data_IF_894095632221
#
_entry.id   IF_894095632221
#
_cell.length_a   1.000
_cell.length_b   1.000
_cell.length_c   1.000
_cell.angle_alpha   90.00
_cell.angle_beta   90.00
_cell.angle_gamma   90.00
#
_symmetry.space_group_name_H-M   'P 1'
#
loop_
_entity.id
_entity.type
_entity.pdbx_description
1 polymer ?
#
# COMPACT_ATOMS: atom_id res chain seq x y z
N UNK A 1 3.93 20.31 -5.00
CA UNK A 1 3.37 18.80 -4.06
C UNK A 1 4.23 18.00 -3.79
N UNK A 2 4.47 17.63 -2.59
CA UNK A 2 5.46 16.76 -2.12
C UNK A 2 5.73 15.65 -2.67
N UNK A 3 6.93 15.22 -3.18
CA UNK A 3 7.35 14.46 -3.64
C UNK A 3 6.79 12.72 -2.83
N UNK A 4 6.84 11.72 -3.39
CA UNK A 4 6.57 10.15 -2.26
C UNK A 4 7.95 9.61 -2.12
N UNK A 5 8.69 9.52 -0.88
CA UNK A 5 9.68 8.65 -1.01
C UNK A 5 9.89 8.07 0.73
N UNK A 6 10.72 7.18 0.34
CA UNK A 6 10.64 6.56 1.78
C UNK A 6 9.74 5.41 2.46
N UNK A 7 9.24 5.33 3.61
CA UNK A 7 8.71 4.26 4.08
C UNK A 7 6.60 5.28 3.69
N UNK A 8 6.42 4.40 2.98
CA UNK A 8 5.06 4.51 2.46
C UNK A 8 4.03 3.20 3.31
N UNK A 9 3.34 3.32 4.32
CA UNK A 9 2.58 2.43 4.76
C UNK A 9 0.97 2.18 4.15
N UNK A 10 1.11 0.73 3.72
CA UNK A 10 -0.50 0.56 2.88
C UNK A 10 -1.48 -0.01 4.45
N UNK A 11 -2.68 1.27 4.79
CA UNK A 11 -3.42 1.26 5.61
C UNK A 11 -4.52 0.09 5.41
N UNK A 12 -4.86 -0.41 6.50
CA UNK A 12 -6.13 -1.30 6.72
C UNK A 12 -7.36 -0.54 7.22
N UNK A 13 -8.30 -0.99 6.44
CA UNK A 13 -9.89 -0.08 7.01
C UNK A 13 -10.61 -1.37 7.78
N UNK A 14 -10.45 -0.47 9.06
CA UNK A 14 -10.90 -0.96 10.56
C UNK A 14 -12.91 -1.14 9.92
N UNK A 15 -13.00 -2.46 10.69
CA UNK A 15 -14.36 -2.87 10.33
C UNK A 15 -15.09 -3.23 11.49
N UNK A 16 -16.63 -2.96 12.06
CA UNK A 16 -17.64 -3.55 12.89
C UNK A 16 -17.74 -5.10 12.17
N UNK A 17 -18.18 -5.85 13.17
CA UNK A 17 -18.40 -6.73 13.44
C UNK A 17 -19.42 -7.20 11.73
N UNK A 18 -20.36 -6.21 11.84
CA UNK A 18 -21.59 -6.29 10.66
C UNK A 18 -20.99 -5.63 9.33
N UNK A 19 -19.65 -5.40 9.32
CA UNK A 19 -19.11 -5.07 8.23
C UNK A 19 -19.10 -3.72 7.75
N UNK A 20 -19.93 -2.84 8.90
CA UNK A 20 -19.66 -1.03 8.47
C UNK A 20 -18.53 -0.82 9.19
N UNK A 21 -17.67 0.54 8.38
CA UNK A 21 -16.54 1.00 8.56
C UNK A 21 -16.44 2.00 10.39
N UNK A 22 -15.72 1.09 10.92
CA UNK A 22 -15.12 1.91 12.01
C UNK A 22 -14.06 3.05 11.74
N UNK A 23 -14.98 4.09 11.85
CA UNK A 23 -14.05 5.35 11.84
C UNK A 23 -13.18 6.21 12.64
N UNK A 24 -13.56 5.24 14.31
CA UNK A 24 -12.71 5.79 15.21
C UNK A 24 -11.46 4.87 15.61
N UNK A 25 -11.35 3.71 15.27
CA UNK A 25 -10.39 3.06 14.92
C UNK A 25 -9.92 2.98 13.39
N UNK A 26 -10.01 3.67 12.92
CA UNK A 26 -9.35 3.77 11.26
C UNK A 26 -8.60 5.14 11.98
N UNK A 27 -9.38 6.14 12.84
CA UNK A 27 -8.14 7.68 12.89
C UNK A 27 -6.82 7.13 14.09
N UNK A 28 -7.77 6.23 14.89
CA UNK A 28 -6.03 4.99 15.64
C UNK A 28 -5.50 4.95 15.33
N UNK A 29 -5.74 4.04 14.28
CA UNK A 29 -4.72 3.55 13.81
C UNK A 29 -3.70 4.63 12.52
N UNK A 30 -4.39 5.52 12.07
CA UNK A 30 -3.51 6.70 11.53
C UNK A 30 -2.59 7.53 12.22
N UNK A 31 -2.94 7.76 13.54
CA UNK A 31 -2.20 8.34 13.83
C UNK A 31 -0.94 7.44 14.64
N UNK A 32 -1.45 6.44 14.91
CA UNK A 32 -0.44 5.20 15.27
C UNK A 32 1.04 4.98 14.31
N UNK A 33 0.35 5.10 13.32
CA UNK A 33 1.35 4.96 11.58
C UNK A 33 2.20 6.24 11.59
N UNK A 34 1.40 7.78 11.76
CA UNK A 34 2.26 8.81 12.04
C UNK A 34 3.09 8.60 13.39
N UNK A 35 2.94 8.56 14.74
CA UNK A 35 3.87 8.77 15.83
C UNK A 35 4.73 7.58 15.61
N UNK A 36 4.70 6.27 14.59
CA UNK A 36 5.64 5.53 14.39
C UNK A 36 6.58 5.88 13.35
N UNK A 37 6.29 7.00 12.69
CA UNK A 37 7.42 7.68 11.59
C UNK A 37 6.91 7.18 10.29
N UNK A 38 5.59 6.75 9.73
CA UNK A 38 5.32 7.01 8.62
C UNK A 38 5.78 8.02 7.88
N UNK A 39 6.06 8.00 6.58
CA UNK A 39 6.34 9.20 5.88
C UNK A 39 5.43 9.50 4.70
N UNK A 40 4.49 8.58 4.77
CA UNK A 40 3.60 8.46 3.68
C UNK A 40 2.25 7.34 4.25
N UNK A 41 1.36 7.51 3.32
CA UNK A 41 0.16 6.48 3.66
C UNK A 41 -0.44 6.14 2.12
N UNK A 42 -0.45 4.94 1.98
CA UNK A 42 -1.10 4.66 0.55
C UNK A 42 -2.90 3.46 1.79
N UNK A 43 -3.88 4.31 1.54
CA UNK A 43 -5.05 4.63 1.50
C UNK A 43 -6.12 3.68 0.47
N UNK A 44 -7.12 2.84 1.18
CA UNK A 44 -7.92 1.78 0.51
C UNK A 44 -7.06 1.20 -0.80
N UNK A 45 -6.33 0.99 -0.74
CA UNK A 45 -5.06 -0.20 -1.47
C UNK A 45 -5.74 -2.11 -1.04
N UNK A 46 -4.94 -2.44 -1.26
CA UNK A 46 -5.51 -4.11 -1.46
C UNK A 46 -5.65 -4.38 0.40
N UNK A 47 -4.23 -3.73 1.38
CA UNK A 47 -4.53 -4.34 2.35
C UNK A 47 -5.51 -3.22 3.07
N UNK A 48 -6.20 -2.30 2.40
CA UNK A 48 -7.38 -1.68 2.79
C UNK A 48 -8.57 -2.28 2.62
N UNK A 49 -8.45 -3.28 1.69
CA UNK A 49 -9.79 -4.09 1.59
C UNK A 49 -10.57 -3.56 0.28
N UNK A 50 -9.89 -2.59 -0.41
CA UNK A 50 -10.00 -1.35 -1.62
C UNK A 50 -11.38 -1.63 -2.13
N UNK A 51 -10.82 -2.65 -2.66
CA UNK A 51 -11.72 -3.52 -4.31
C UNK A 51 -12.83 -4.19 -3.68
N UNK A 52 -13.13 -4.16 -2.28
CA UNK A 52 -14.07 -4.96 -1.10
C UNK A 52 -14.99 -3.92 -0.68
N UNK A 53 -14.71 -2.66 -1.04
CA UNK A 53 -15.42 -1.58 -0.63
C UNK A 53 -16.23 -0.68 -1.58
N UNK A 54 -17.45 -0.79 -1.19
CA UNK A 54 -18.39 0.14 -2.58
C UNK A 54 -17.67 1.74 -2.55
N UNK A 55 -17.80 2.32 -3.95
CA UNK A 55 -17.19 3.61 -4.09
C UNK A 55 -17.45 4.48 -2.99
N UNK A 56 -18.44 4.53 -2.23
CA UNK A 56 -18.45 5.62 -1.32
C UNK A 56 -17.58 5.46 -0.13
N UNK A 57 -17.74 4.47 0.50
CA UNK A 57 -16.92 3.87 1.25
C UNK A 57 -15.51 4.23 1.42
N UNK A 58 -15.08 3.33 0.17
CA UNK A 58 -13.59 4.22 -0.52
C UNK A 58 -13.13 5.57 -0.35
N UNK A 59 -13.75 6.05 -0.49
CA UNK A 59 -13.93 7.77 -0.37
C UNK A 59 -14.55 8.10 0.26
N UNK A 60 -14.75 7.85 1.59
CA UNK A 60 -15.01 7.94 3.47
C UNK A 60 -13.65 7.61 3.68
N UNK A 61 -13.10 6.52 3.60
CA UNK A 61 -11.94 6.11 3.94
C UNK A 61 -11.12 7.08 3.89
N UNK A 62 -10.20 7.79 2.70
CA UNK A 62 -9.75 8.31 1.88
C UNK A 62 -9.78 10.02 2.47
N UNK A 63 -11.17 10.29 2.90
CA UNK A 63 -11.60 11.68 3.35
C UNK A 63 -10.97 11.35 4.94
N UNK A 64 -11.66 10.28 5.94
CA UNK A 64 -11.02 10.51 7.16
C UNK A 64 -10.06 10.23 7.30
N UNK A 65 -8.99 9.53 6.45
CA UNK A 65 -7.40 9.60 6.92
C UNK A 65 -6.74 10.68 6.25
N UNK A 66 -7.02 11.43 4.95
CA UNK A 66 -6.78 12.82 4.73
C UNK A 66 -6.86 13.73 5.76
N UNK A 67 -8.21 13.49 7.01
CA UNK A 67 -8.25 15.19 7.63
C UNK A 67 -7.57 14.49 9.10
N UNK A 68 -7.74 13.04 9.37
CA UNK A 68 -6.56 12.14 10.56
C UNK A 68 -4.86 12.87 10.46
N UNK A 69 -4.47 12.85 9.05
CA UNK A 69 -3.17 13.33 8.35
C UNK A 69 -2.82 14.74 8.81
N UNK A 70 -3.45 15.55 8.58
CA UNK A 70 -3.70 16.69 8.22
C UNK A 70 -2.64 17.61 7.70
N UNK A 71 -2.21 17.15 6.66
CA UNK A 71 -0.99 17.48 5.94
C UNK A 71 0.47 17.32 5.96
N UNK A 72 0.38 16.41 7.43
CA UNK A 72 2.28 16.08 7.71
C UNK A 72 2.74 15.02 7.52
N UNK A 73 1.71 14.03 6.37
CA UNK A 73 2.37 13.16 5.28
C UNK A 73 1.34 13.37 4.01
N UNK A 74 1.97 13.04 2.89
CA UNK A 74 1.06 12.74 1.53
C UNK A 74 0.26 11.38 1.61
N UNK A 75 -0.92 11.26 1.03
CA UNK A 75 -1.53 10.05 1.12
C UNK A 75 -2.01 9.78 -0.23
N UNK A 76 -1.70 9.01 -0.56
CA UNK A 76 -1.83 8.08 -2.05
C UNK A 76 -3.14 6.97 -1.83
N UNK A 77 -4.32 7.78 -2.80
CA UNK A 77 -5.59 6.49 -2.18
C UNK A 77 -5.69 5.49 -3.73
N UNK A 78 -6.12 4.61 -3.74
CA UNK A 78 -6.15 3.16 -4.38
C UNK A 78 -7.81 3.56 -5.45
N UNK A 79 -7.39 4.15 -6.56
CA UNK A 79 -8.65 4.59 -7.46
C UNK A 79 -8.65 3.92 -8.60
N UNK A 80 -8.45 2.80 -8.49
CA UNK A 80 -8.24 1.65 -9.42
C UNK A 80 -9.49 0.55 -9.17
N UNK A 81 -10.31 -0.26 -10.79
CA UNK A 81 -11.33 -0.56 -10.32
C UNK A 81 -11.03 -1.49 -11.75
N UNK A 82 -12.55 -2.26 -11.98
CA UNK A 82 -12.28 -3.50 -13.24
C UNK A 82 -12.68 -2.52 -14.42
N UNK A 83 -13.08 -1.21 -14.55
CA UNK A 83 -13.09 -0.30 -15.68
C UNK A 83 -12.24 0.76 -15.76
N UNK A 84 -12.15 1.29 -16.73
CA UNK A 84 -11.12 3.02 -16.71
C UNK A 84 -12.42 4.09 -16.38
N UNK A 85 -13.37 3.75 -16.50
CA UNK A 85 -14.67 5.01 -16.34
C UNK A 85 -14.92 4.74 -14.50
N UNK A 86 -14.78 3.58 -13.89
CA UNK A 86 -14.75 3.78 -12.86
C UNK A 86 -13.79 4.06 -11.90
N UNK A 87 -12.26 4.18 -12.31
CA UNK A 87 -10.79 4.15 -11.65
C UNK A 87 -11.16 6.38 -12.14
N UNK A 88 -11.33 6.73 -13.02
CA UNK A 88 -11.78 7.85 -13.27
C UNK A 88 -12.40 8.96 -12.27
N UNK A 89 -13.90 8.19 -12.39
CA UNK A 89 -14.52 8.70 -11.05
C UNK A 89 -14.48 8.44 -9.69
N UNK A 90 -13.46 7.72 -9.46
CA UNK A 90 -12.68 7.34 -7.44
C UNK A 90 -11.75 8.86 -8.26
N UNK A 91 -10.94 9.02 -8.77
CA UNK A 91 -10.00 9.86 -9.03
C UNK A 91 -10.08 11.08 -8.87
N UNK A 92 -11.07 11.02 -9.45
CA UNK A 92 -11.71 12.99 -8.78
C UNK A 92 -12.19 12.98 -8.19
N UNK A 93 -13.00 11.90 -6.85
CA UNK A 93 -13.54 11.61 -6.01
C UNK A 93 -12.64 11.77 -5.04
N UNK A 94 -11.63 10.82 -4.69
CA UNK A 94 -10.47 10.69 -3.79
C UNK A 94 -9.45 11.79 -4.11
N UNK A 95 -9.37 12.82 -4.82
CA UNK A 95 -8.48 13.93 -5.20
C UNK A 95 -9.33 15.22 -4.64
N UNK A 96 -10.75 15.05 -4.35
CA UNK A 96 -11.65 15.65 -3.73
C UNK A 96 -11.66 15.65 -2.19
N UNK A 97 -11.50 14.61 -1.93
CA UNK A 97 -11.53 14.18 -0.49
C UNK A 97 -10.33 14.08 0.25
N UNK A 98 -9.22 14.96 -0.69
CA UNK A 98 -8.23 14.66 0.43
C UNK A 98 -6.54 14.41 -0.61
N UNK A 99 -7.08 13.40 -1.32
CA UNK A 99 -5.75 12.60 -1.57
C UNK A 99 -4.96 13.30 -2.15
N UNK A 100 -3.54 13.33 -2.23
CA UNK A 100 -2.36 14.16 -2.55
C UNK A 100 -2.02 13.65 -3.61
N UNK A 101 -1.63 12.13 -3.97
CA UNK A 101 -2.00 11.19 -5.20
C UNK A 101 -2.92 9.87 -5.20
N UNK A 102 -3.11 9.34 -6.50
CA UNK A 102 -3.67 8.46 -6.59
C UNK A 102 -2.99 7.15 -7.35
N UNK A 103 -3.73 6.08 -6.76
CA UNK A 103 -2.67 5.06 -7.47
C UNK A 103 -3.99 4.05 -8.90
N UNK A 104 -3.80 3.07 -9.46
CA UNK A 104 -4.17 2.29 -10.02
C UNK A 104 -3.58 1.43 -10.40
N UNK A 105 -4.03 -0.09 -10.45
CA UNK A 105 -3.84 -1.26 -10.80
C UNK A 105 -3.72 -1.27 -12.03
N UNK A 106 -3.02 -2.35 -12.64
CA UNK A 106 -2.86 -2.49 -13.87
C UNK A 106 -4.46 -3.27 -14.30
N UNK A 107 -4.70 -2.92 -15.73
CA UNK A 107 -5.98 -3.33 -16.04
C UNK A 107 -5.90 -5.01 -15.33
N UNK A 108 -6.93 -5.67 -15.51
CA UNK A 108 -6.84 -7.23 -14.59
C UNK A 108 -8.19 -8.01 -15.28
N UNK A 109 -8.56 -9.11 -15.25
CA UNK A 109 -9.47 -9.44 -15.84
C UNK A 109 -9.19 -9.81 -17.46
N UNK A 110 -9.84 -8.57 -18.19
CA UNK A 110 -9.16 -8.85 -19.61
C UNK A 110 -8.28 -7.98 -20.20
N UNK A 111 -7.24 -9.21 -20.34
CA UNK A 111 -5.81 -8.88 -21.85
C UNK A 111 -6.22 -7.98 -21.93
N UNK A 112 -5.72 -6.44 -22.26
CA UNK A 112 -4.99 -5.75 -22.46
C UNK A 112 -3.56 -5.34 -23.11
N UNK A 113 -3.33 -4.37 -24.09
CA UNK A 113 -1.93 -4.40 -24.87
C UNK A 113 -1.17 -3.29 -24.22
N UNK A 114 -0.56 -3.18 -24.64
CA UNK A 114 0.39 -2.04 -24.01
C UNK A 114 -0.19 -0.66 -24.39
N UNK A 115 -0.64 -0.29 -25.34
CA UNK A 115 -0.92 1.06 -26.08
C UNK A 115 -2.38 1.07 -25.21
N UNK A 116 -3.51 0.42 -24.93
CA UNK A 116 -4.58 0.25 -24.03
C UNK A 116 -3.98 0.34 -22.50
N UNK A 117 -3.23 0.11 -22.08
CA UNK A 117 -2.58 0.24 -20.80
C UNK A 117 -2.14 1.97 -20.30
N UNK A 118 -1.41 2.42 -21.59
CA UNK A 118 -0.95 3.58 -21.56
C UNK A 118 -1.81 4.58 -21.56
N UNK A 119 -2.63 4.48 -22.53
CA UNK A 119 -4.18 5.55 -22.28
C UNK A 119 -5.16 5.32 -21.39
N UNK A 120 -5.32 3.71 -20.19
CA UNK A 120 -6.00 3.60 -19.11
C UNK A 120 -5.24 4.82 -18.46
N UNK A 121 -4.21 4.57 -18.37
CA UNK A 121 -3.27 5.19 -16.86
C UNK A 121 -2.77 6.79 -17.25
N UNK A 122 -3.26 7.13 -18.47
CA UNK A 122 -2.89 8.66 -18.97
C UNK A 122 -4.16 9.64 -18.69
N UNK A 123 -5.53 8.63 -18.96
CA UNK A 123 -7.20 9.06 -18.66
C UNK A 123 -6.92 9.48 -17.01
N UNK A 124 -6.78 8.18 -16.08
CA UNK A 124 -7.02 8.40 -14.82
C UNK A 124 -5.73 9.82 -14.50
N UNK A 125 -4.46 10.12 -14.69
CA UNK A 125 -3.88 11.11 -14.56
C UNK A 125 -4.08 12.61 -15.21
N UNK A 126 -4.86 12.53 -15.96
CA UNK A 126 -5.97 13.38 -16.80
C UNK A 126 -6.80 13.84 -15.80
N UNK A 127 -7.68 13.16 -15.17
CA UNK A 127 -8.54 13.31 -14.68
C UNK A 127 -8.34 13.75 -13.26
N UNK A 128 -7.62 12.50 -12.59
CA UNK A 128 -7.14 13.16 -11.26
C UNK A 128 -6.13 14.40 -10.74
N UNK A 129 -5.65 15.05 -12.08
CA UNK A 129 -4.65 16.26 -11.60
C UNK A 129 -3.87 16.39 -10.62
N UNK A 130 -3.59 15.42 -10.22
CA UNK A 130 -2.67 14.86 -9.10
C UNK A 130 -1.46 13.88 -9.35
N UNK A 131 -0.58 13.42 -9.09
CA UNK A 131 0.56 12.66 -8.69
C UNK A 131 -0.28 11.29 -8.78
N UNK A 132 -0.31 10.11 -10.29
CA UNK A 132 -0.90 9.06 -10.34
C UNK A 132 0.26 7.92 -10.63
N UNK A 133 -0.30 7.28 -9.60
CA UNK A 133 0.99 6.26 -9.60
C UNK A 133 0.33 4.75 -10.54
N UNK A 134 1.12 4.28 -10.85
CA UNK A 134 1.11 2.59 -11.36
C UNK A 134 0.57 1.76 -10.24
N UNK A 135 -0.01 0.82 -10.35
CA UNK A 135 0.17 -0.39 -8.74
C UNK A 135 0.42 -1.72 -9.65
N UNK A 136 1.33 -2.29 -10.04
CA UNK A 136 1.58 -3.72 -10.44
C UNK A 136 1.82 -4.53 -9.28
N UNK A 137 0.59 -5.30 -9.03
CA UNK A 137 0.57 -6.93 -7.79
C UNK A 137 0.38 -7.93 -9.04
N UNK A 138 1.12 -8.62 -9.79
CA UNK A 138 1.29 -9.79 -10.53
C UNK A 138 0.59 -10.65 -9.88
N UNK A 139 1.02 -10.96 -8.56
CA UNK A 139 0.18 -12.09 -7.71
C UNK A 139 -1.33 -11.91 -7.14
N UNK A 140 -2.17 -11.06 -7.65
CA UNK A 140 -2.91 -10.77 -7.42
C UNK A 140 -4.23 -10.41 -8.85
N UNK A 141 -3.63 -9.64 -9.88
CA UNK A 141 -3.70 -9.15 -10.96
C UNK A 141 -3.70 -10.29 -11.91
N UNK A 142 -2.82 -11.65 -11.67
CA UNK A 142 -2.51 -12.04 -13.03
C UNK A 142 -1.85 -11.28 -14.10
N UNK A 143 -1.19 -10.08 -14.28
CA UNK A 143 -0.71 -9.23 -15.49
C UNK A 143 0.56 -8.44 -14.34
N UNK A 144 1.54 -9.26 -15.21
CA UNK A 144 2.91 -8.34 -15.30
C UNK A 144 2.84 -7.26 -15.88
N UNK A 145 3.46 -5.32 -15.49
CA UNK A 145 2.97 -4.40 -16.22
C UNK A 145 4.58 -4.08 -17.08
N UNK A 146 4.22 -4.02 -18.28
CA UNK A 146 5.71 -4.05 -19.41
C UNK A 146 6.16 -2.78 -19.11
N UNK A 147 7.55 -2.66 -19.12
CA UNK A 147 8.30 -1.29 -19.00
C UNK A 147 8.10 -0.40 -19.83
N UNK A 148 7.45 -0.50 -21.10
CA UNK A 148 6.82 0.30 -21.67
C UNK A 148 6.17 0.96 -21.73
N UNK A 149 4.85 0.65 -20.80
CA UNK A 149 4.03 1.45 -19.86
C UNK A 149 4.21 2.60 -19.33
N UNK A 150 5.51 2.15 -18.39
CA UNK A 150 6.11 3.52 -17.95
C UNK A 150 6.79 4.25 -18.65
N UNK A 151 7.56 4.26 -19.86
CA UNK A 151 8.58 5.01 -20.99
C UNK A 151 7.46 5.51 -21.50
N UNK A 152 5.82 5.47 -21.87
CA UNK A 152 4.60 6.27 -22.54
C UNK A 152 3.99 7.09 -21.47
N UNK A 153 4.19 7.07 -20.63
CA UNK A 153 3.90 7.77 -19.69
C UNK A 153 4.61 8.78 -18.88
N UNK A 154 6.30 8.66 -18.93
CA UNK A 154 7.39 9.47 -18.59
C UNK A 154 6.89 10.80 -18.10
N UNK A 155 6.77 11.31 -19.33
CA UNK A 155 6.52 12.47 -19.69
C UNK A 155 5.24 13.50 -19.11
N UNK A 156 4.02 12.40 -18.93
CA UNK A 156 3.17 12.93 -18.44
C UNK A 156 3.29 13.95 -17.43
N UNK A 157 2.50 15.01 -17.00
CA UNK A 157 3.16 16.02 -15.76
C UNK A 157 2.48 15.39 -14.20
N UNK A 158 1.50 14.34 -14.68
CA UNK A 158 0.75 13.79 -13.37
C UNK A 158 1.59 12.73 -13.58
N UNK A 159 2.30 12.25 -13.98
CA UNK A 159 3.15 10.61 -13.74
C UNK A 159 3.89 11.11 -12.37
N UNK A 160 3.27 9.54 -11.28
CA UNK A 160 4.27 9.91 -10.00
C UNK A 160 4.66 8.89 -10.01
N UNK A 161 4.77 7.59 -10.71
CA UNK A 161 5.69 6.86 -10.59
C UNK A 161 5.21 5.30 -10.61
N UNK A 162 5.89 3.85 -10.33
CA UNK A 162 5.27 2.93 -10.29
C UNK A 162 5.20 2.18 -8.28
N UNK A 163 4.06 1.66 -8.21
CA UNK A 163 3.92 0.86 -6.79
C UNK A 163 4.47 -0.69 -7.24
N UNK A 164 5.31 -1.44 -7.19
CA UNK A 164 5.94 -2.57 -7.72
C UNK A 164 5.52 -3.87 -6.60
N UNK A 165 4.57 -4.74 -6.36
CA UNK A 165 4.41 -5.47 -5.33
C UNK A 165 4.72 -7.05 -5.59
N UNK A 166 6.06 -7.67 -6.13
CA UNK A 166 6.04 -8.49 -6.16
C UNK A 166 8.02 -8.38 -5.98
N UNK A 167 8.50 -10.06 -5.73
CA UNK A 167 9.74 -10.31 -4.79
C UNK A 167 10.70 -10.22 -6.17
N UNK A 168 10.84 -9.59 -7.09
CA UNK A 168 11.45 -9.36 -8.52
C UNK A 168 12.62 -8.21 -7.97
N UNK A 169 13.44 -8.90 -8.00
CA UNK A 169 14.18 -7.26 -7.78
C UNK A 169 15.08 -7.42 -9.44
N UNK A 170 15.00 -8.33 -9.93
CA UNK A 170 15.56 -7.90 -11.41
C UNK A 170 14.36 -7.36 -12.44
N UNK A 171 13.35 -7.28 -12.43
CA UNK A 171 12.17 -6.68 -12.92
C UNK A 171 12.37 -4.91 -12.22
N UNK A 172 12.19 -5.15 -10.88
CA UNK A 172 12.18 -3.75 -10.27
C UNK A 172 13.46 -3.50 -10.94
N UNK A 173 14.75 -3.66 -11.29
CA UNK A 173 15.49 -2.74 -11.17
C UNK A 173 15.18 -2.47 -12.89
N UNK A 174 14.79 -2.96 -13.78
CA UNK A 174 14.66 -2.95 -15.24
C UNK A 174 13.53 -1.34 -14.88
N UNK A 175 12.44 -1.28 -14.25
CA UNK A 175 11.17 -0.32 -14.13
C UNK A 175 12.42 1.10 -13.43
N UNK A 176 13.52 0.48 -12.67
CA UNK A 176 14.20 1.97 -11.96
C UNK A 176 15.01 2.52 -13.29
N UNK A 177 15.60 1.92 -14.33
CA UNK A 177 16.29 2.16 -15.40
C UNK A 177 15.36 3.19 -16.47
N UNK A 178 13.83 2.98 -16.00
CA UNK A 178 13.33 3.97 -17.11
C UNK A 178 13.40 5.46 -16.38
N UNK A 179 14.15 5.73 -15.06
CA UNK A 179 14.10 7.04 -14.56
C UNK A 179 12.56 7.14 -13.67
N UNK A 180 11.44 6.49 -13.60
CA UNK A 180 10.79 6.18 -13.00
C UNK A 180 10.70 6.50 -11.57
N UNK A 181 10.02 7.01 -10.63
CA UNK A 181 9.94 6.82 -9.09
C UNK A 181 9.11 5.51 -8.66
N UNK A 182 10.00 4.48 -8.64
CA UNK A 182 9.83 3.01 -8.09
C UNK A 182 9.32 2.55 -6.61
N UNK A 183 8.39 2.26 -5.89
CA UNK A 183 8.39 1.67 -4.76
C UNK A 183 8.14 0.37 -4.50
N UNK A 184 9.19 -0.44 -3.60
CA UNK A 184 9.08 -2.09 -3.62
C UNK A 184 7.72 -1.94 -2.70
N UNK A 185 7.11 -3.17 -3.28
CA UNK A 185 6.11 -3.59 -2.35
C UNK A 185 5.92 -5.11 -1.55
N UNK A 186 7.38 -5.29 -1.60
CA UNK A 186 7.73 -6.67 -0.83
C UNK A 186 8.92 -6.40 0.41
N UNK A 187 8.83 -6.70 1.03
CA UNK A 187 9.35 -5.94 2.54
C UNK A 187 10.67 -7.13 2.69
N UNK A 188 10.81 -8.19 2.18
CA UNK A 188 12.42 -8.82 2.03
C UNK A 188 13.31 -8.26 1.51
N UNK A 189 12.92 -7.22 0.25
CA UNK A 189 14.04 -6.88 -0.70
C UNK A 189 14.02 -5.51 -0.36
N UNK A 190 13.42 -4.78 0.63
CA UNK A 190 13.55 -3.30 1.03
C UNK A 190 14.99 -2.44 0.54
N UNK A 191 15.84 -3.68 1.19
CA UNK A 191 17.21 -2.57 1.45
C UNK A 191 18.20 -2.73 0.22
N UNK A 192 17.96 -4.11 -0.32
CA UNK A 192 18.21 -4.03 -1.95
C UNK A 192 17.14 -3.15 -2.84
N UNK A 193 16.64 -3.05 -2.84
CA UNK A 193 15.53 -1.99 -3.94
C UNK A 193 15.69 -0.55 -3.49
N UNK A 194 16.52 -0.32 -2.88
CA UNK A 194 16.70 0.96 -2.67
C UNK A 194 18.31 1.30 -2.28
N UNK A 195 19.26 0.35 -2.68
CA UNK A 195 20.75 0.41 -3.00
C UNK A 195 20.20 0.15 -4.57
N UNK A 196 19.30 -0.18 -5.14
CA UNK A 196 19.29 -0.13 -6.75
C UNK A 196 18.60 1.38 -7.28
N UNK A 197 18.49 2.23 -6.43
CA UNK A 197 17.94 3.38 -6.43
C UNK A 197 16.14 3.60 -6.42
N UNK A 198 15.60 2.24 -5.51
CA UNK A 198 14.13 2.46 -5.70
C UNK A 198 13.97 4.14 -4.69
N UNK A 199 12.73 4.76 -4.92
CA UNK A 199 12.37 5.46 -4.23
C UNK A 199 11.47 5.76 -2.53
N UNK A 200 11.87 3.91 -2.39
CA UNK A 200 10.59 4.00 -0.98
C UNK A 200 10.15 2.26 -1.22
N UNK A 201 9.21 2.36 0.13
CA UNK A 201 8.74 0.65 -0.12
C UNK A 201 6.94 1.47 -0.12
N UNK A 202 6.14 0.56 -0.15
CA UNK A 202 5.20 0.46 -0.04
C UNK A 202 4.40 -0.47 0.99
N UNK A 203 4.71 -0.91 2.14
CA UNK A 203 4.71 -2.03 3.12
C UNK A 203 3.38 -2.24 3.67
N UNK A 204 2.86 -3.40 3.18
CA UNK A 204 1.69 -3.96 3.69
C UNK A 204 1.35 -4.60 5.83
N UNK A 205 2.62 -5.02 5.85
CA UNK A 205 3.28 -4.94 7.16
C UNK A 205 3.45 -4.64 8.44
N UNK A 206 3.83 -3.10 7.55
CA UNK A 206 4.14 -2.13 8.29
C UNK A 206 3.01 -1.69 9.05
N UNK A 207 1.69 -1.79 8.15
CA UNK A 207 0.62 -1.39 8.43
C UNK A 207 0.11 -1.97 10.41
N UNK A 208 0.26 -2.92 10.46
CA UNK A 208 0.92 -3.50 11.58
C UNK A 208 1.33 -3.55 12.92
N UNK A 209 2.72 -3.20 12.32
CA UNK A 209 3.93 -2.84 13.54
C UNK A 209 4.99 -2.44 12.48
N UNK A 210 4.67 -1.09 12.38
CA UNK A 210 5.25 0.10 11.35
C UNK A 210 6.56 0.19 12.48
N UNK A 211 6.84 0.39 13.70
CA UNK A 211 8.60 0.78 14.41
C UNK A 211 9.56 0.38 13.74
N UNK A 212 9.38 -1.25 13.40
CA UNK A 212 10.42 -2.38 13.27
C UNK A 212 10.82 -1.42 11.50
N UNK A 213 9.56 -1.15 11.01
CA UNK A 213 10.17 -0.81 9.20
C UNK A 213 10.85 0.67 9.35
N UNK A 214 10.69 1.53 10.37
CA UNK A 214 10.70 3.22 10.62
C UNK A 214 11.94 2.86 11.22
N UNK A 215 12.56 2.11 11.83
CA UNK A 215 13.90 1.86 12.32
C UNK A 215 14.55 1.22 11.44
N UNK A 216 14.28 0.19 10.52
CA UNK A 216 15.06 -0.15 8.90
C UNK A 216 15.43 1.29 8.12
N UNK A 217 14.22 2.06 7.51
CA UNK A 217 15.03 3.40 6.85
C UNK A 217 15.38 4.27 7.82
N UNK A 218 15.70 4.51 9.26
CA UNK A 218 16.65 5.49 9.82
C UNK A 218 17.85 4.97 9.82
N UNK A 219 18.28 3.82 9.74
CA UNK A 219 19.30 3.12 9.42
C UNK A 219 19.95 3.31 8.47
N UNK A 220 19.07 2.81 7.07
CA UNK A 220 19.67 3.41 5.53
C UNK A 220 19.88 5.01 5.47
N UNK A 221 19.09 5.43 6.00
CA UNK A 221 19.44 7.10 6.23
C UNK A 221 20.33 7.65 6.57
N UNK A 222 20.91 7.41 8.17
CA UNK A 222 21.99 7.53 8.51
C UNK A 222 23.20 6.92 8.17
N UNK A 223 23.22 5.73 6.72
CA UNK A 223 24.22 4.80 5.98
C UNK A 223 24.69 3.68 7.05
N UNK A 224 24.18 3.92 8.48
CA UNK A 224 24.23 2.45 9.23
C UNK A 224 24.00 1.19 9.05
N UNK A 225 24.40 -0.16 8.92
CA UNK A 225 24.21 -1.47 8.42
C UNK A 225 22.74 -1.60 8.56
N UNK A 226 21.74 -1.78 7.69
CA UNK A 226 20.51 -2.19 8.02
C UNK A 226 20.31 -3.74 8.29
N UNK A 227 21.45 -4.75 7.95
CA UNK A 227 21.27 -6.03 8.02
C UNK A 227 20.24 -6.37 9.00
N UNK A 228 20.37 -6.24 10.56
CA UNK A 228 19.41 -6.94 11.93
C UNK A 228 18.04 -6.29 11.56
N UNK A 229 17.91 -4.89 10.92
CA UNK A 229 16.39 -4.29 10.80
C UNK A 229 15.76 -4.88 9.47
N UNK A 230 16.84 -5.59 8.44
CA UNK A 230 16.34 -6.06 7.25
C UNK A 230 15.59 -7.16 7.57
N UNK A 231 16.74 -7.84 8.23
CA UNK A 231 15.75 -9.41 8.82
C UNK A 231 14.93 -9.64 9.88
N UNK A 232 14.35 -8.52 10.53
CA UNK A 232 13.34 -8.76 11.00
C UNK A 232 12.40 -8.28 10.67
N UNK A 233 12.38 -7.17 9.45
CA UNK A 233 11.05 -6.45 8.38
C UNK A 233 10.87 -8.40 7.70
N UNK A 234 12.14 -8.78 6.93
CA UNK A 234 11.72 -10.05 6.44
C UNK A 234 10.97 -11.22 6.97
N UNK A 235 11.49 -11.37 8.54
CA UNK A 235 10.74 -12.31 9.26
C UNK A 235 9.24 -11.61 9.40
N UNK A 236 9.14 -10.90 9.79
CA UNK A 236 8.10 -9.81 10.27
C UNK A 236 6.48 -10.31 8.81
N UNK A 237 7.27 -10.02 7.81
CA UNK A 237 6.36 -10.41 6.22
C UNK A 237 6.85 -11.90 6.20
N UNK A 238 7.18 -12.60 6.62
CA UNK A 238 6.77 -13.73 6.21
C UNK A 238 5.80 -14.33 7.44
N UNK A 239 6.20 -13.75 8.49
CA UNK A 239 4.74 -14.61 9.43
C UNK A 239 3.30 -13.75 9.30
N UNK A 240 3.55 -12.86 8.54
CA UNK A 240 1.86 -12.22 7.63
C UNK A 240 1.74 -13.24 6.42
N UNK A 241 2.34 -13.42 6.13
CA UNK A 241 2.16 -14.37 4.68
C UNK A 241 1.99 -15.43 4.78
N UNK A 242 2.27 -15.95 6.31
CA UNK A 242 1.50 -17.08 6.38
C UNK A 242 0.46 -17.49 6.77
N UNK A 243 -0.25 -16.35 6.87
CA UNK A 243 -1.78 -16.19 7.49
C UNK A 243 -3.10 -15.69 6.52
N UNK A 244 -3.92 -15.80 6.68
CA UNK A 244 -4.59 -15.00 5.90
C UNK A 244 -4.85 -13.82 5.27
N UNK A 245 -4.80 -13.39 4.08
CA UNK A 245 -4.52 -12.20 3.74
C UNK A 245 -5.51 -10.49 4.44
N UNK A 246 -4.94 -9.90 4.80
CA UNK A 246 -5.64 -8.66 5.62
C UNK A 246 -6.07 -9.27 6.99
N UNK A 247 -6.50 -10.50 7.58
CA UNK A 247 -7.22 -10.90 8.61
C UNK A 247 -5.53 -10.91 9.94
N UNK A 248 -4.60 -10.99 9.41
CA UNK A 248 -3.18 -11.11 10.12
C UNK A 248 -3.20 -10.03 10.57
N UNK A 249 -3.00 -8.90 9.52
CA UNK A 249 -2.61 -7.77 9.80
C UNK A 249 -3.91 -6.70 11.37
N UNK A 250 -5.00 -7.20 10.65
CA UNK A 250 -6.30 -6.63 11.88
C UNK A 250 -6.34 -7.55 13.11
N UNK A 251 -5.42 -8.70 13.04
CA UNK A 251 -5.61 -9.66 14.57
C UNK A 251 -3.94 -8.22 15.62
N UNK A 252 -3.11 -8.60 14.54
CA UNK A 252 -1.95 -8.25 15.32
C UNK A 252 -2.68 -6.24 15.49
N UNK A 253 -2.79 -5.60 15.11
CA UNK A 253 -3.78 -4.37 15.41
C UNK A 253 -4.10 -4.23 16.46
N UNK A 254 -5.55 -5.55 16.89
CA UNK A 254 -6.68 -5.58 17.44
C UNK A 254 -5.58 -6.02 18.82
N UNK A 255 -4.83 -7.14 19.02
CA UNK A 255 -4.33 -7.07 19.75
C UNK A 255 -3.19 -6.45 20.29
N UNK A 256 -2.53 -5.33 19.80
CA UNK A 256 -1.78 -3.86 20.08
C UNK A 256 -2.97 -2.94 20.76
N UNK A 257 -4.11 -3.28 20.76
CA UNK A 257 -5.13 -2.58 21.15
C UNK A 257 -5.59 -1.20 20.43
N UNK A 258 -5.10 -1.46 19.02
CA UNK A 258 -5.30 -0.03 18.28
C UNK A 258 -6.69 0.10 17.22
N UNK A 259 -7.51 -1.13 17.08
CA UNK A 259 -8.61 -1.36 16.49
C UNK A 259 -9.62 -2.09 17.28
N UNK A 260 -11.08 -1.88 16.89
CA UNK A 260 -12.09 -2.64 18.22
C UNK A 260 -12.18 -3.82 17.72
N UNK A 261 -11.93 -4.52 16.43
CA UNK A 261 -12.38 -5.57 16.16
C UNK A 261 -11.26 -6.12 14.80
N UNK A 262 -11.33 -7.08 14.56
CA UNK A 262 -10.26 -7.41 13.58
C UNK A 262 -11.61 -8.14 12.35
N UNK A 263 -12.70 -7.91 12.15
CA UNK A 263 -13.24 -8.15 10.75
C UNK A 263 -13.25 -7.67 9.97
N UNK A 264 -13.20 -8.37 8.99
CA UNK A 264 -12.86 -8.48 7.28
C UNK A 264 -14.14 -8.32 6.70
N UNK A 265 -13.82 -8.07 5.26
CA UNK A 265 -15.44 -8.02 4.60
C UNK A 265 -14.66 -9.61 3.88
N UNK A 266 -16.23 -10.17 3.45
CA UNK A 266 -16.12 -11.00 2.38
C UNK A 266 -15.86 -10.75 1.72
N UNK A 267 -15.45 -11.66 0.34
CA UNK A 267 -15.20 -13.72 1.10
C UNK A 267 -13.39 -13.44 1.33
N UNK A 268 -13.16 -12.19 2.19
CA UNK A 268 -11.87 -13.07 3.22
C UNK A 268 -12.81 -13.76 4.72
N UNK A 269 -12.09 -14.02 5.12
CA UNK A 269 -12.22 -14.21 6.47
C UNK A 269 -11.07 -14.28 7.39
N UNK A 270 -12.01 -13.99 8.82
CA UNK A 270 -10.81 -13.98 9.97
C UNK A 270 -10.23 -14.71 10.45
N UNK A 271 -9.36 -14.98 11.19
CA UNK A 271 -7.89 -15.81 11.57
C UNK A 271 -9.02 -16.56 12.95
N UNK A 272 -8.96 -18.03 12.41
CA UNK A 272 -9.28 -19.06 13.46
C UNK A 272 -8.64 -19.02 15.13
N UNK A 273 -9.15 -19.62 15.78
CA UNK A 273 -8.65 -19.35 17.35
C UNK A 273 -7.29 -20.33 17.20
N UNK A 274 -7.14 -21.19 16.56
CA UNK A 274 -5.66 -21.68 16.53
C UNK A 274 -4.40 -20.97 15.25
N UNK A 275 -5.19 -20.39 14.70
CA UNK A 275 -4.25 -19.59 13.92
C UNK A 275 -4.05 -18.01 14.71
N UNK A 276 -4.86 -17.14 15.47
CA UNK A 276 -4.65 -16.45 16.33
C UNK A 276 -3.87 -17.17 17.29
N UNK A 277 -3.70 -17.93 18.11
CA UNK A 277 -2.83 -18.89 19.14
C UNK A 277 -1.51 -19.36 18.34
N UNK A 278 -1.19 -18.92 16.90
CA UNK A 278 0.31 -19.66 16.34
C UNK A 278 0.72 -18.26 16.06
N UNK A 279 -0.11 -16.90 15.70
CA UNK A 279 0.47 -15.65 15.53
C UNK A 279 0.45 -15.11 16.98
N UNK A 280 0.64 -15.42 18.47
CA UNK A 280 0.85 -14.60 19.34
C UNK A 280 2.25 -15.73 19.75
N UNK A 281 2.20 -16.75 19.57
CA UNK A 281 3.62 -17.58 19.89
C UNK A 281 4.32 -16.97 18.72
N UNK A 282 4.64 -16.88 17.70
CA UNK A 282 5.46 -16.24 16.43
C UNK A 282 5.72 -15.47 16.89
N UNK A 283 4.57 -14.14 17.50
CA UNK A 283 5.43 -12.95 17.66
C UNK A 283 6.03 -12.72 19.01
N UNK A 284 5.95 -13.24 19.71
CA UNK A 284 6.69 -13.35 21.44
C UNK A 284 8.27 -14.10 21.07
N UNK A 285 8.28 -15.37 20.34
CA UNK A 285 9.33 -15.58 19.76
C UNK A 285 10.23 -14.77 19.39
N UNK A 286 9.42 -13.31 18.32
CA UNK A 286 10.40 -12.37 18.17
C UNK A 286 10.27 -11.23 19.01
N UNK A 287 9.86 -10.90 20.05
CA UNK A 287 9.97 -10.25 21.39
C UNK A 287 9.07 -9.06 20.85
N UNK A 288 7.71 -9.41 20.37
CA UNK A 288 6.45 -8.68 19.96
C UNK A 288 5.33 -8.91 20.60
#
# INVERSE_FOLDING_TARGET
>A
MRKLSGLVVATVTPMHEDGSLDMSSLSAHVRDLLEAGAEALFAAGTTGEGLLLEEDERVRVVEATAKEVAGRVPVVALCGGLTTAQALRLAVRMRAAGADGVAALTPFYYRVDVEAMVEHFRRIADAAQCPTYLYSIPGLTGVSLPVEVLEGLREHPHFGGLKFSFCDLEQLVNYIRTGAPVFIGCDSLITQAIRQGAAGTVSGTAACLPVPFANLFACIRKGADPSAAQALATRLDAIMAALPPIAGYKAVLLRRGIIASAAVRRPLRPLTGKEVARLDATLQEVGL
#
